data_IF_497367819587
#
_entry.id   IF_497367819587
#
_cell.length_a   1.000
_cell.length_b   1.000
_cell.length_c   1.000
_cell.angle_alpha   90.00
_cell.angle_beta   90.00
_cell.angle_gamma   90.00
#
_symmetry.space_group_name_H-M   'P 1'
#
loop_
_entity.id
_entity.type
_entity.pdbx_description
1 polymer ?
#
# COMPACT_ATOMS: atom_id res chain seq x y z
N UNK A 1 -20.75 -3.76 1.67
CA UNK A 1 -20.06 -3.87 2.18
C UNK A 1 -18.54 -4.70 1.28
N UNK A 2 -17.79 -3.84 1.27
CA UNK A 2 -16.45 -3.85 0.33
C UNK A 2 -15.99 -5.04 0.22
N UNK A 3 -15.82 -5.69 -0.73
CA UNK A 3 -15.70 -6.94 -1.04
C UNK A 3 -14.10 -7.45 -0.74
N UNK A 4 -12.87 -5.74 -0.80
CA UNK A 4 -11.96 -6.03 -0.49
C UNK A 4 -11.33 -5.16 0.52
N UNK A 5 -9.97 -5.06 1.20
CA UNK A 5 -9.40 -4.14 1.69
C UNK A 5 -8.16 -3.88 1.28
N UNK A 6 -7.43 -2.94 1.46
CA UNK A 6 -6.46 -2.26 0.70
C UNK A 6 -5.63 -2.03 2.00
N UNK A 7 -4.73 -2.73 2.52
CA UNK A 7 -3.28 -1.71 3.01
C UNK A 7 -2.42 -0.84 2.62
N UNK A 8 -2.13 0.33 2.71
CA UNK A 8 -1.22 1.40 2.74
C UNK A 8 0.07 1.24 3.57
N UNK A 9 1.32 0.60 3.48
CA UNK A 9 2.04 1.56 3.83
C UNK A 9 3.09 2.28 2.99
N UNK A 10 2.93 3.43 4.12
CA UNK A 10 3.74 4.78 3.70
C UNK A 10 5.22 5.18 4.29
N UNK A 11 6.02 4.73 3.30
CA UNK A 11 7.44 4.63 3.58
C UNK A 11 7.66 6.24 3.67
N UNK A 12 8.98 6.67 3.83
CA UNK A 12 9.51 7.63 3.86
C UNK A 12 10.38 7.70 2.00
N UNK A 13 10.41 6.97 1.43
CA UNK A 13 11.33 6.98 0.10
C UNK A 13 9.71 6.04 -0.84
N UNK A 14 9.64 5.18 -0.13
CA UNK A 14 8.06 4.43 -1.16
C UNK A 14 6.57 3.92 -0.54
N UNK A 15 5.84 4.12 -1.34
CA UNK A 15 4.53 3.25 -1.03
C UNK A 15 4.46 2.10 -1.41
N UNK A 16 3.89 0.91 -0.26
CA UNK A 16 3.38 0.15 -0.93
C UNK A 16 2.11 -0.25 -0.21
N UNK A 17 1.09 -0.86 -1.14
CA UNK A 17 -0.13 -0.84 -1.20
C UNK A 17 -0.53 -2.37 -1.41
N UNK A 18 -1.27 -3.61 -0.88
CA UNK A 18 -1.54 -4.90 -0.94
C UNK A 18 -2.87 -5.03 -0.41
N UNK A 19 -3.30 -5.75 -1.64
CA UNK A 19 -5.06 -5.91 -1.40
C UNK A 19 -5.50 -7.10 -0.96
N UNK A 20 -6.25 -7.05 0.16
CA UNK A 20 -6.78 -8.20 1.15
C UNK A 20 -8.23 -8.72 0.21
N UNK A 21 -8.44 -10.13 0.06
CA UNK A 21 -9.87 -10.60 0.43
C UNK A 21 -10.67 -10.69 1.94
N UNK A 22 -11.80 -11.20 1.71
CA UNK A 22 -12.44 -11.37 2.73
C UNK A 22 -12.08 -12.34 3.81
N UNK A 23 -10.91 -13.27 3.74
CA UNK A 23 -10.29 -14.30 4.16
C UNK A 23 -9.29 -14.02 5.33
N UNK A 24 -8.21 -12.53 4.20
CA UNK A 24 -7.32 -11.88 4.98
C UNK A 24 -5.93 -12.44 3.94
N UNK A 25 -6.17 -13.28 2.90
CA UNK A 25 -5.46 -13.60 1.89
C UNK A 25 -5.25 -12.63 0.79
N UNK A 26 -3.58 -12.17 0.75
CA UNK A 26 -3.56 -11.18 -0.54
C UNK A 26 -3.46 -12.33 -1.86
N UNK A 27 -3.95 -10.74 -2.15
CA UNK A 27 -4.74 -10.75 -3.52
C UNK A 27 -3.54 -10.54 -5.16
N UNK A 28 -3.47 -9.42 -4.33
CA UNK A 28 -2.27 -8.08 -5.52
C UNK A 28 -0.98 -7.31 -4.25
N UNK A 29 -0.85 -6.96 -4.79
CA UNK A 29 0.35 -6.14 -4.06
C UNK A 29 0.98 -5.39 -5.09
N UNK A 30 1.51 -4.07 -4.80
CA UNK A 30 2.29 -3.00 -5.66
C UNK A 30 2.92 -2.38 -4.47
N UNK A 31 4.14 -1.79 -5.32
CA UNK A 31 4.84 -0.87 -4.86
C UNK A 31 5.39 0.48 -5.84
N UNK A 32 5.45 1.62 -5.22
CA UNK A 32 5.82 2.41 -6.17
C UNK A 32 6.90 3.51 -5.20
N UNK A 33 8.24 3.48 -5.85
CA UNK A 33 9.39 4.65 -5.27
C UNK A 33 9.01 5.95 -5.53
N UNK A 34 8.93 6.93 -4.55
CA UNK A 34 9.15 8.32 -4.76
C UNK A 34 10.28 8.81 -4.14
N UNK A 35 10.79 10.04 -4.00
CA UNK A 35 11.48 10.81 -3.82
C UNK A 35 11.30 11.63 -2.76
N UNK A 36 11.57 11.76 -1.25
CA UNK A 36 11.76 12.39 -0.53
C UNK A 36 11.49 13.86 -0.35
N UNK A 37 10.53 14.39 -0.08
CA UNK A 37 10.43 16.25 0.29
C UNK A 37 10.63 16.72 1.45
N UNK A 38 11.78 17.50 1.68
CA UNK A 38 12.77 17.36 3.18
C UNK A 38 12.16 19.58 2.68
N UNK A 39 12.09 19.63 4.08
CA UNK A 39 11.88 21.50 4.55
C UNK A 39 12.52 21.78 3.76
N UNK A 40 12.76 23.42 3.30
CA UNK A 40 13.82 23.80 2.98
C UNK A 40 13.94 25.34 4.74
#
# INVERSE_FOLDING_TARGET
>A
MAKHVIAIDQGTTSTRAIIFDKAGTIISAGQLEHEQIFPR
#
